data_IF_213349028477
#
_entry.id   IF_213349028477
#
_cell.length_a   1.000
_cell.length_b   1.000
_cell.length_c   1.000
_cell.angle_alpha   90.00
_cell.angle_beta   90.00
_cell.angle_gamma   90.00
#
_symmetry.space_group_name_H-M   'P 1'
#
loop_
_entity.id
_entity.type
_entity.pdbx_description
1 polymer ?
#
# COMPACT_ATOMS: atom_id res chain seq x y z
N UNK A 1 5.78 -4.64 22.72
CA UNK A 1 5.18 -3.85 23.41
C UNK A 1 4.32 -3.08 21.87
N UNK A 2 4.73 -3.19 20.62
CA UNK A 2 3.92 -2.63 19.52
C UNK A 2 3.22 -3.57 19.13
N UNK A 3 2.97 -4.92 19.35
CA UNK A 3 1.70 -6.02 18.88
C UNK A 3 0.42 -5.65 19.73
N UNK A 4 0.87 -4.99 21.35
CA UNK A 4 0.11 -4.68 22.25
C UNK A 4 -1.10 -3.36 21.77
N UNK A 5 -0.41 -2.19 21.10
CA UNK A 5 -0.72 -1.55 20.97
C UNK A 5 -1.28 -1.61 19.80
N UNK A 6 -0.81 -1.79 18.47
CA UNK A 6 -1.75 -2.56 17.58
C UNK A 6 -3.16 -3.43 17.89
N UNK A 7 -3.29 -3.62 18.77
CA UNK A 7 -4.62 -4.42 18.72
C UNK A 7 -5.57 -4.03 19.62
N UNK A 8 -4.99 -2.31 19.78
CA UNK A 8 -6.17 -1.33 20.26
C UNK A 8 -6.95 -0.75 19.14
N UNK A 9 -6.16 -0.78 18.38
CA UNK A 9 -7.18 -0.58 16.69
C UNK A 9 -8.28 -1.08 16.62
N UNK A 10 -8.47 -2.41 16.91
CA UNK A 10 -10.16 -2.53 16.58
C UNK A 10 -11.15 -2.14 17.77
N UNK A 11 -10.77 -1.79 18.94
CA UNK A 11 -11.50 -1.13 19.72
C UNK A 11 -11.59 -0.19 19.76
N UNK A 12 -11.16 1.08 19.34
CA UNK A 12 -11.08 2.35 18.85
C UNK A 12 -11.92 2.50 17.78
N UNK A 13 -11.99 1.59 16.43
CA UNK A 13 -12.49 1.58 15.52
C UNK A 13 -13.79 1.12 15.40
N UNK A 14 -14.48 0.35 16.70
CA UNK A 14 -15.67 0.05 16.97
C UNK A 14 -16.16 1.19 18.07
N UNK A 15 -15.53 1.68 18.75
CA UNK A 15 -16.03 2.64 19.74
C UNK A 15 -16.65 3.96 18.66
N UNK A 16 -15.57 4.31 17.60
CA UNK A 16 -16.09 5.49 16.73
C UNK A 16 -16.97 5.16 15.62
N UNK A 17 -17.57 3.97 15.19
CA UNK A 17 -18.51 3.37 14.78
C UNK A 17 -20.00 3.63 15.40
N UNK A 18 -20.12 3.22 16.98
CA UNK A 18 -20.74 3.68 17.96
C UNK A 18 -21.22 4.63 18.25
N UNK A 19 -20.17 5.82 18.04
CA UNK A 19 -20.46 7.20 18.02
C UNK A 19 -19.79 7.81 18.82
N UNK A 20 -18.92 7.21 19.24
CA UNK A 20 -17.85 7.87 20.56
C UNK A 20 -17.19 8.81 19.47
N UNK A 21 -17.07 10.23 20.29
CA UNK A 21 -16.71 11.41 19.41
C UNK A 21 -15.15 11.18 19.58
N UNK A 22 -14.57 10.47 21.07
CA UNK A 22 -13.16 10.98 21.13
C UNK A 22 -12.80 10.01 20.49
N UNK A 23 -12.98 8.99 19.89
CA UNK A 23 -12.25 7.82 19.02
C UNK A 23 -12.61 8.26 18.05
N UNK A 24 -13.62 8.69 17.50
CA UNK A 24 -13.95 9.24 15.85
C UNK A 24 -12.82 10.35 15.38
N UNK A 25 -12.49 10.96 16.56
CA UNK A 25 -11.66 12.68 16.59
C UNK A 25 -9.90 11.52 16.27
N UNK A 26 -9.93 10.87 17.25
CA UNK A 26 -8.60 9.81 16.97
C UNK A 26 -8.85 8.88 15.28
N UNK A 27 -9.47 8.40 14.54
CA UNK A 27 -9.97 8.18 14.00
C UNK A 27 -9.63 8.61 12.60
N UNK A 28 -10.20 10.10 12.91
CA UNK A 28 -10.34 11.17 11.60
C UNK A 28 -8.79 11.83 11.71
N UNK A 29 -8.11 11.76 12.76
CA UNK A 29 -6.76 12.32 13.08
C UNK A 29 -5.70 11.51 12.18
N UNK A 30 -5.58 10.17 12.43
CA UNK A 30 -5.01 8.80 11.65
C UNK A 30 -5.24 9.47 10.55
N UNK A 31 -6.65 9.09 9.77
CA UNK A 31 -6.61 9.01 8.49
C UNK A 31 -5.92 10.30 7.49
N UNK A 32 -6.02 11.46 8.18
CA UNK A 32 -5.55 13.13 7.96
C UNK A 32 -3.59 12.95 7.84
N UNK A 33 -3.21 11.81 9.10
CA UNK A 33 -1.67 11.71 8.82
C UNK A 33 -1.30 11.19 8.00
N UNK A 34 -2.01 9.95 7.62
CA UNK A 34 -1.52 9.20 5.74
C UNK A 34 -2.53 9.91 4.69
N UNK A 35 -3.52 10.96 4.77
CA UNK A 35 -3.17 11.82 3.52
C UNK A 35 -2.27 12.84 3.72
N UNK A 36 -1.66 13.32 4.63
CA UNK A 36 -0.17 14.29 4.32
C UNK A 36 1.08 13.40 4.19
N UNK A 37 1.24 12.61 4.82
CA UNK A 37 2.38 11.19 4.24
C UNK A 37 2.06 10.98 2.52
N UNK A 38 0.97 10.75 2.26
CA UNK A 38 0.99 10.72 0.43
C UNK A 38 0.95 12.07 -0.11
N UNK A 39 0.84 13.00 0.60
CA UNK A 39 0.56 14.46 -0.42
C UNK A 39 2.11 14.97 0.17
N UNK A 40 2.83 14.80 1.05
CA UNK A 40 4.49 14.79 0.60
C UNK A 40 5.53 13.73 -0.18
N UNK A 41 4.91 12.75 -0.07
CA UNK A 41 5.78 11.62 -1.20
C UNK A 41 5.40 11.98 -2.49
N UNK A 42 4.07 12.75 -2.61
CA UNK A 42 3.68 12.82 -3.97
C UNK A 42 5.10 13.86 -4.36
N UNK A 43 4.70 14.83 -3.93
CA UNK A 43 6.04 16.12 -4.15
C UNK A 43 6.97 15.61 -3.82
N UNK A 44 7.50 15.00 -3.23
CA UNK A 44 9.26 14.60 -3.39
C UNK A 44 9.20 13.73 -4.24
N UNK A 45 8.27 12.67 -5.24
CA UNK A 45 8.91 12.37 -6.43
C UNK A 45 8.43 13.10 -7.20
N UNK A 46 7.79 13.91 -7.30
CA UNK A 46 7.16 14.68 -8.67
C UNK A 46 6.46 14.53 -9.56
N UNK A 47 5.57 13.81 -8.87
CA UNK A 47 4.26 13.34 -10.03
C UNK A 47 3.59 14.03 -10.51
N UNK A 48 3.28 14.47 -11.72
CA UNK A 48 2.58 15.50 -12.48
C UNK A 48 1.56 15.01 -13.04
N UNK A 49 1.09 13.76 -13.08
CA UNK A 49 -0.40 13.47 -13.54
C UNK A 49 -0.67 12.33 -12.37
N UNK A 50 -1.67 12.31 -12.63
CA UNK A 50 -2.45 11.08 -11.53
C UNK A 50 -1.79 9.49 -11.28
N UNK A 51 -1.68 8.47 -10.41
CA UNK A 51 -0.76 7.26 -9.85
C UNK A 51 -1.84 6.97 -9.91
N UNK A 52 -1.59 5.46 -9.58
CA UNK A 52 -2.09 4.40 -8.94
C UNK A 52 -1.75 4.53 -7.40
N UNK A 53 -2.72 4.37 -6.28
CA UNK A 53 -1.63 4.00 -5.14
C UNK A 53 -2.50 2.76 -4.65
N UNK A 54 -1.35 1.99 -3.99
CA UNK A 54 -2.18 0.64 -3.11
C UNK A 54 -1.86 1.29 -1.51
N UNK A 55 -3.02 0.50 -1.14
CA UNK A 55 -3.41 0.85 0.25
C UNK A 55 -3.16 -0.72 1.26
N UNK A 56 -2.52 -0.71 2.12
CA UNK A 56 -1.53 -2.19 2.66
C UNK A 56 -1.90 -2.15 3.90
N UNK A 57 -2.48 -2.97 4.75
CA UNK A 57 -2.46 -3.28 5.78
C UNK A 57 -3.91 -3.54 6.40
N UNK A 58 -3.60 -4.24 7.91
CA UNK A 58 -4.84 -5.04 8.43
C UNK A 58 -5.93 -4.23 8.53
N UNK A 59 -5.19 -3.11 9.15
CA UNK A 59 -6.89 -2.13 9.56
C UNK A 59 -7.51 -1.40 8.24
N UNK A 60 -6.18 -0.66 7.28
CA UNK A 60 -7.29 -0.41 5.76
C UNK A 60 -7.96 -1.42 5.54
N UNK A 61 -7.32 -2.63 5.16
CA UNK A 61 -8.31 -3.51 4.54
C UNK A 61 -9.36 -3.97 4.72
N UNK A 62 -9.54 -3.79 6.38
CA UNK A 62 -10.29 -4.89 6.88
C UNK A 62 -11.73 -3.64 7.24
N UNK A 63 -11.06 -2.60 7.34
CA UNK A 63 -11.96 -1.62 8.09
C UNK A 63 -12.45 -0.70 7.17
N UNK A 64 -13.78 -0.89 6.77
CA UNK A 64 -13.84 -0.57 5.55
C UNK A 64 -14.25 1.59 6.15
N UNK A 65 -14.83 1.71 7.26
CA UNK A 65 -15.66 3.31 7.45
C UNK A 65 -13.84 3.89 7.36
N UNK A 66 -12.69 3.46 8.12
CA UNK A 66 -11.87 3.74 8.13
C UNK A 66 -10.98 4.25 6.61
N UNK A 67 -11.32 3.32 5.88
CA UNK A 67 -10.64 3.79 4.38
C UNK A 67 -11.45 4.68 3.97
N UNK A 68 -13.00 4.39 4.09
CA UNK A 68 -13.63 5.91 3.07
C UNK A 68 -12.69 7.15 3.61
N UNK A 69 -12.60 7.05 4.64
CA UNK A 69 -12.30 8.62 5.23
C UNK A 69 -10.70 8.87 4.39
N UNK A 70 -10.22 7.96 4.45
CA UNK A 70 -8.94 7.83 3.78
C UNK A 70 -9.07 8.22 2.58
N UNK A 71 -9.93 7.53 1.61
CA UNK A 71 -9.83 8.05 0.22
C UNK A 71 -10.54 9.37 0.07
N UNK A 72 -11.66 9.66 0.83
CA UNK A 72 -12.36 10.88 0.86
C UNK A 72 -11.34 11.82 0.98
N UNK A 73 -10.06 11.95 1.53
CA UNK A 73 -8.71 12.80 2.20
C UNK A 73 -7.79 12.85 0.92
N UNK A 74 -7.65 11.30 0.02
CA UNK A 74 -7.33 11.72 -0.92
C UNK A 74 -7.18 12.07 -2.32
N UNK A 75 -8.85 12.47 -1.95
CA UNK A 75 -9.31 12.71 -3.22
C UNK A 75 -9.28 14.51 -3.45
N UNK A 76 -8.56 14.69 -2.52
CA UNK A 76 -8.33 16.48 -2.82
C UNK A 76 -6.47 16.47 -2.64
N UNK A 77 -6.17 15.65 -3.35
CA UNK A 77 -4.55 15.50 -3.60
C UNK A 77 -4.46 15.87 -4.57
N UNK A 78 -3.78 16.79 -5.23
CA UNK A 78 -3.22 16.87 -6.91
C UNK A 78 -1.90 16.79 -6.88
N UNK A 79 -1.35 16.04 -7.91
CA UNK A 79 -2.06 14.94 -8.80
C UNK A 79 -2.72 14.30 -7.67
N UNK A 80 -4.02 13.23 -8.57
CA UNK A 80 -4.63 12.38 -7.63
C UNK A 80 -4.36 11.32 -7.57
N UNK A 81 -3.88 10.46 -6.41
CA UNK A 81 -4.09 9.18 -6.14
C UNK A 81 -5.13 8.72 -6.74
N UNK A 82 -5.23 7.58 -7.91
CA UNK A 82 -6.33 6.70 -8.70
C UNK A 82 -5.68 6.08 -10.12
N UNK A 83 -6.25 4.77 -9.82
CA UNK A 83 -6.86 4.23 -9.05
C UNK A 83 -6.35 3.86 -7.09
N UNK A 84 -7.22 3.69 -6.53
CA UNK A 84 -6.72 3.68 -5.32
C UNK A 84 -7.51 2.12 -4.71
N UNK A 85 -6.25 1.04 -4.35
CA UNK A 85 -6.55 -0.18 -4.57
C UNK A 85 -6.14 -0.67 -3.31
N UNK A 86 -7.05 -1.59 -2.40
CA UNK A 86 -6.27 -1.98 -1.55
C UNK A 86 -6.10 -3.57 -1.47
N UNK A 87 -4.89 -3.86 -0.95
CA UNK A 87 -4.33 -4.95 -0.79
C UNK A 87 -4.05 -5.80 0.22
N UNK A 88 -5.00 -6.81 0.58
CA UNK A 88 -5.39 -7.37 1.44
C UNK A 88 -3.54 -8.33 1.84
N UNK A 89 -3.10 -9.03 0.82
CA UNK A 89 -2.06 -9.68 0.93
C UNK A 89 -0.66 -9.52 -0.12
N UNK A 90 -0.03 -8.49 0.54
CA UNK A 90 1.03 -7.74 -0.22
C UNK A 90 1.97 -8.51 -0.98
N UNK A 91 2.08 -9.55 -0.07
CA UNK A 91 3.26 -11.03 -0.65
C UNK A 91 2.72 -11.57 -2.01
N UNK A 92 1.84 -11.54 -2.52
CA UNK A 92 1.74 -11.86 -3.89
C UNK A 92 2.29 -11.03 -4.90
N UNK A 93 2.46 -9.80 -4.60
CA UNK A 93 3.10 -8.30 -5.09
C UNK A 93 5.00 -8.85 -5.16
N UNK A 94 5.29 -9.52 -4.14
CA UNK A 94 6.64 -10.34 -3.83
C UNK A 94 6.83 -11.19 -4.85
N UNK A 95 5.99 -12.38 -5.06
CA UNK A 95 6.31 -13.77 -6.05
C UNK A 95 5.94 -13.21 -7.48
N UNK A 96 5.09 -11.86 -7.96
CA UNK A 96 5.22 -11.68 -9.04
C UNK A 96 6.43 -11.13 -9.63
N UNK A 97 6.92 -10.19 -8.56
CA UNK A 97 8.25 -9.42 -8.60
C UNK A 97 9.27 -10.76 -9.36
N UNK A 98 9.22 -11.47 -8.31
CA UNK A 98 10.29 -12.59 -8.17
C UNK A 98 10.13 -13.73 -9.45
N UNK A 99 9.14 -13.66 -9.96
CA UNK A 99 8.65 -14.52 -11.13
C UNK A 99 9.05 -13.59 -12.84
N UNK A 100 8.79 -12.13 -12.06
CA UNK A 100 8.96 -11.48 -13.82
C UNK A 100 11.03 -11.66 -13.54
N UNK A 101 11.24 -11.48 -12.46
CA UNK A 101 12.40 -11.50 -12.61
C UNK A 101 13.25 -12.84 -13.37
N UNK A 102 12.75 -14.21 -12.33
CA UNK A 102 13.37 -15.11 -13.35
C UNK A 102 12.73 -15.01 -14.78
N UNK A 103 11.73 -14.57 -15.37
CA UNK A 103 11.78 -14.53 -16.63
C UNK A 103 12.70 -14.07 -17.67
N UNK A 104 13.22 -13.08 -16.65
CA UNK A 104 14.17 -12.26 -17.24
C UNK A 104 15.58 -12.85 -17.31
N UNK A 105 15.64 -13.81 -16.09
CA UNK A 105 17.03 -14.56 -16.56
C UNK A 105 17.04 -16.21 -17.30
N UNK A 106 15.48 -16.35 -17.67
CA UNK A 106 15.31 -17.43 -18.82
C UNK A 106 15.75 -17.11 -20.15
N UNK A 107 15.19 -16.03 -20.18
CA UNK A 107 15.60 -15.24 -21.67
C UNK A 107 17.05 -15.19 -22.40
N UNK A 108 18.28 -15.15 -20.81
CA UNK A 108 19.48 -14.37 -21.27
C UNK A 108 20.29 -16.25 -21.13
N UNK A 109 19.75 -17.63 -21.48
CA UNK A 109 20.61 -18.36 -21.78
C UNK A 109 21.51 -18.29 -22.90
N UNK A 110 22.52 -18.21 -22.66
CA UNK A 110 23.59 -17.98 -23.59
C UNK A 110 23.86 -19.48 -24.86
N UNK A 111 23.54 -19.21 -26.32
CA UNK A 111 23.88 -20.71 -26.60
C UNK A 111 25.31 -21.18 -27.04
N UNK A 112 26.56 -20.41 -26.49
CA UNK A 112 27.24 -20.61 -26.48
C UNK A 112 27.95 -21.99 -25.33
N UNK A 113 27.40 -22.74 -25.26
CA UNK A 113 28.59 -24.01 -24.67
C UNK A 113 29.64 -24.06 -25.12
N UNK A 114 30.72 -24.20 -24.93
CA UNK A 114 32.17 -24.55 -25.95
C UNK A 114 31.86 -25.95 -26.15
N UNK A 115 31.47 -26.07 -27.66
CA UNK A 115 32.27 -27.04 -28.43
C UNK A 115 33.09 -27.75 -28.01
N UNK A 116 33.52 -28.87 -26.84
CA UNK A 116 34.57 -29.26 -26.63
C UNK A 116 35.25 -30.15 -28.10
N UNK A 117 36.78 -29.30 -28.31
CA UNK A 117 37.27 -30.22 -29.41
C UNK A 117 37.52 -31.26 -28.95
N UNK A 118 37.08 -31.93 -29.62
CA UNK A 118 38.04 -33.39 -29.14
C UNK A 118 39.04 -34.22 -30.40
N UNK A 119 40.41 -34.20 -29.87
CA UNK A 119 41.37 -34.25 -31.12
C UNK A 119 41.51 -35.50 -31.57
#
# INVERSE_FOLDING_TARGET
MRARIAATAPVVLEAADAGDIVAWRIVKDCAGELVRLVSAVTCDLGFEKDYPLALAGGVICRHEGYRARLEAGLGAIEPRPTPVTPVPEPVLGCIRIGRDHLEQFDGGADPQAPQGTNP
#
